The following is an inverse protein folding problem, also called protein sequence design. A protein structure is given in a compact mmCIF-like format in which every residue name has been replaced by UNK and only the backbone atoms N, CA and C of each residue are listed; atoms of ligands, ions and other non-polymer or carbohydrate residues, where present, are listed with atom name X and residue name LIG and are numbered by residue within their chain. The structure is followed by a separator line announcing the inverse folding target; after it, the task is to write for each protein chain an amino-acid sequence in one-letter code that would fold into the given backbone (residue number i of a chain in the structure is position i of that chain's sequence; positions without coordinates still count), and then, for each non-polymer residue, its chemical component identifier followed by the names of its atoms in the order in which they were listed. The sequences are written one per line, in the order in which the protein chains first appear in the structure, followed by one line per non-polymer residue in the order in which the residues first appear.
data_IF_858305573673
#
_entry.id   IF_858305573673
#
_cell.length_a   1.000
_cell.length_b   1.000
_cell.length_c   1.000
_cell.angle_alpha   90.00
_cell.angle_beta   90.00
_cell.angle_gamma   90.00
#
_symmetry.space_group_name_H-M   'P 1'
#
loop_
_entity.id
_entity.type
_entity.pdbx_description
1 polymer ?
#
# COMPACT_ATOMS: atom_id res chain seq x y z
N UNK A 1 3.19 -1.82 -44.21
CA UNK A 1 2.62 -1.67 -42.92
C UNK A 1 3.56 -3.29 -42.34
N UNK A 2 4.07 -3.55 -40.91
CA UNK A 2 3.90 -4.73 -40.15
C UNK A 2 3.08 -5.71 -40.30
N UNK A 3 2.91 -6.78 -40.72
CA UNK A 3 2.13 -7.83 -40.77
C UNK A 3 1.34 -7.88 -39.43
N UNK A 4 0.19 -7.71 -39.23
CA UNK A 4 -0.37 -7.80 -37.61
C UNK A 4 -0.46 -9.46 -37.48
N UNK A 5 -0.49 -10.46 -37.86
CA UNK A 5 -0.80 -11.92 -37.90
C UNK A 5 1.28 -12.01 -36.78
N UNK A 6 2.09 -11.72 -37.92
CA UNK A 6 3.47 -12.07 -37.52
C UNK A 6 3.61 -10.82 -35.82
N UNK A 7 2.66 -10.40 -35.69
CA UNK A 7 3.11 -9.44 -34.50
C UNK A 7 2.05 -10.67 -33.41
N UNK A 8 1.21 -11.19 -33.70
CA UNK A 8 0.50 -12.30 -32.68
C UNK A 8 1.14 -13.77 -32.44
N UNK A 9 1.81 -14.21 -33.87
CA UNK A 9 2.90 -15.09 -33.75
C UNK A 9 4.29 -15.25 -32.82
N UNK A 10 4.54 -13.77 -32.34
CA UNK A 10 5.50 -13.60 -32.18
C UNK A 10 5.18 -13.63 -31.02
N UNK A 11 4.01 -12.81 -30.04
CA UNK A 11 3.85 -12.81 -28.77
C UNK A 11 3.22 -14.22 -27.93
N UNK A 12 2.50 -15.19 -28.91
CA UNK A 12 2.36 -16.33 -28.51
C UNK A 12 3.79 -17.33 -28.70
N UNK A 13 4.60 -17.26 -29.60
CA UNK A 13 6.02 -17.55 -28.85
C UNK A 13 6.71 -17.30 -27.88
N UNK A 14 6.28 -15.69 -27.50
CA UNK A 14 6.61 -15.29 -26.17
C UNK A 14 5.54 -16.22 -25.15
N UNK A 15 4.72 -16.45 -25.20
CA UNK A 15 4.13 -16.51 -24.64
C UNK A 15 4.20 -17.99 -23.30
N UNK A 16 4.20 -17.08 -22.34
CA UNK A 16 4.65 -18.48 -20.35
C UNK A 16 3.48 -19.38 -20.49
N UNK A 17 4.13 -20.57 -20.09
CA UNK A 17 2.94 -21.39 -19.27
C UNK A 17 2.27 -20.46 -18.05
N UNK A 18 0.89 -20.78 -17.82
CA UNK A 18 0.61 -20.51 -16.74
C UNK A 18 1.05 -20.21 -15.34
N UNK A 19 0.86 -19.36 -14.63
CA UNK A 19 1.48 -19.29 -13.38
C UNK A 19 0.84 -20.41 -12.49
N UNK A 20 1.85 -20.90 -11.94
CA UNK A 20 2.03 -22.28 -10.90
C UNK A 20 1.24 -21.34 -9.50
N UNK A 21 0.05 -22.28 -8.88
CA UNK A 21 -0.82 -21.94 -7.94
C UNK A 21 0.14 -22.84 -6.64
N UNK A 22 0.77 -21.94 -5.85
CA UNK A 22 1.38 -22.41 -4.74
C UNK A 22 0.90 -23.76 -3.86
N UNK A 23 1.65 -24.30 -3.88
CA UNK A 23 0.75 -25.50 -2.80
C UNK A 23 1.67 -25.71 -1.75
N UNK A 24 1.62 -26.55 -0.67
CA UNK A 24 1.73 -26.96 0.82
C UNK A 24 2.84 -25.87 0.97
N UNK A 25 2.23 -24.80 1.40
CA UNK A 25 2.24 -23.81 2.55
C UNK A 25 2.84 -23.53 3.85
N UNK A 26 3.52 -23.25 4.46
CA UNK A 26 3.94 -23.14 5.77
C UNK A 26 4.20 -21.89 6.14
N UNK A 27 3.96 -21.88 7.31
CA UNK A 27 3.85 -20.62 7.73
C UNK A 27 4.79 -20.45 9.09
N UNK A 28 5.67 -19.31 9.23
CA UNK A 28 6.77 -19.03 10.67
C UNK A 28 6.75 -17.66 10.46
N UNK A 29 7.77 -17.47 11.86
CA UNK A 29 8.23 -16.23 12.31
C UNK A 29 8.90 -15.23 11.27
N UNK A 30 8.49 -14.07 11.27
CA UNK A 30 9.49 -13.17 10.47
C UNK A 30 11.07 -12.97 11.56
N UNK A 31 11.29 -11.76 11.41
CA UNK A 31 12.20 -11.22 11.97
C UNK A 31 11.93 -11.35 13.91
N UNK A 32 10.46 -10.90 14.07
CA UNK A 32 10.29 -11.35 15.23
C UNK A 32 8.84 -12.22 15.79
N UNK A 33 9.18 -12.63 16.67
CA UNK A 33 7.83 -13.25 17.26
C UNK A 33 6.59 -12.41 17.96
N UNK A 34 5.46 -12.77 17.05
CA UNK A 34 3.93 -12.41 17.95
C UNK A 34 4.67 -11.83 19.44
N UNK A 35 4.88 -12.52 20.27
CA UNK A 35 5.27 -11.78 21.85
C UNK A 35 6.27 -10.93 21.58
N UNK A 36 7.25 -10.78 21.07
CA UNK A 36 8.61 -9.96 20.57
C UNK A 36 7.72 -8.23 20.30
N UNK A 37 6.68 -8.79 18.92
CA UNK A 37 6.54 -7.72 18.55
C UNK A 37 5.87 -6.76 19.56
N UNK A 38 4.75 -7.40 20.00
CA UNK A 38 3.81 -7.09 20.83
C UNK A 38 4.49 -6.23 21.82
N UNK A 39 5.42 -6.79 22.62
CA UNK A 39 6.70 -5.59 23.68
C UNK A 39 6.99 -4.80 22.98
N UNK A 40 7.44 -4.93 21.33
CA UNK A 40 8.19 -3.61 20.83
C UNK A 40 6.81 -2.56 20.84
N UNK A 41 5.83 -2.83 20.61
CA UNK A 41 4.50 -2.15 20.27
C UNK A 41 4.40 -1.57 21.94
N UNK A 42 4.44 -2.19 22.97
CA UNK A 42 4.09 -1.47 23.86
C UNK A 42 5.43 -0.30 24.39
N UNK A 43 6.73 -0.70 24.19
CA UNK A 43 7.98 -0.11 24.21
C UNK A 43 7.29 1.45 23.47
N UNK A 44 7.06 1.01 21.82
CA UNK A 44 7.06 2.28 21.37
C UNK A 44 5.99 3.00 22.08
N UNK A 45 4.73 2.79 22.32
CA UNK A 45 3.94 3.73 22.74
C UNK A 45 4.24 4.21 24.26
N UNK A 46 5.17 3.85 25.24
CA UNK A 46 5.46 4.55 26.37
C UNK A 46 6.55 5.69 25.19
N UNK A 47 7.40 5.40 24.83
CA UNK A 47 8.32 6.68 24.36
C UNK A 47 7.45 7.43 23.48
N UNK A 48 6.05 7.45 23.01
CA UNK A 48 5.19 8.86 22.39
C UNK A 48 4.60 8.80 23.45
N UNK A 49 4.48 8.69 24.47
CA UNK A 49 3.62 9.69 25.87
C UNK A 49 4.61 9.97 26.06
N UNK A 50 6.14 10.02 26.05
CA UNK A 50 7.39 10.57 26.80
C UNK A 50 7.38 11.66 25.50
N UNK A 51 6.68 11.89 24.35
CA UNK A 51 7.32 13.10 23.54
C UNK A 51 8.23 12.92 22.81
N UNK A 52 8.63 11.04 22.68
CA UNK A 52 10.19 10.71 21.47
C UNK A 52 9.75 11.28 20.20
N UNK A 53 8.20 10.78 19.68
CA UNK A 53 8.01 11.26 18.65
C UNK A 53 6.15 11.66 18.44
N UNK A 54 6.04 12.42 17.74
CA UNK A 54 4.08 12.63 17.37
C UNK A 54 3.49 11.55 16.90
N UNK A 55 4.50 10.60 15.87
CA UNK A 55 3.79 9.41 15.47
C UNK A 55 4.36 7.71 14.66
N UNK A 56 4.22 6.68 15.50
CA UNK A 56 5.32 5.84 14.39
C UNK A 56 3.91 4.81 14.42
N UNK A 57 4.65 3.66 13.21
CA UNK A 57 3.88 3.21 11.98
C UNK A 57 4.63 1.76 12.62
N UNK A 58 4.21 0.41 13.45
CA UNK A 58 4.84 -0.33 13.70
C UNK A 58 4.52 -1.94 12.79
N UNK A 59 5.16 -2.45 12.16
CA UNK A 59 5.35 -3.16 11.28
C UNK A 59 5.67 -4.70 11.73
N UNK A 60 5.44 -5.93 11.24
CA UNK A 60 5.69 -7.22 11.61
C UNK A 60 5.48 -7.86 10.25
N UNK A 61 6.43 -8.74 10.08
CA UNK A 61 6.89 -9.84 8.91
C UNK A 61 6.30 -10.78 9.11
N UNK A 62 5.97 -11.84 7.94
CA UNK A 62 5.76 -13.63 8.44
C UNK A 62 6.54 -14.05 6.99
N UNK A 63 7.03 -15.19 7.76
CA UNK A 63 7.92 -16.04 6.61
C UNK A 63 6.41 -17.16 6.28
N UNK A 64 6.58 -17.37 4.89
CA UNK A 64 5.58 -18.19 3.80
C UNK A 64 6.79 -18.86 3.32
N UNK A 65 6.63 -20.56 3.43
CA UNK A 65 8.00 -21.20 2.50
C UNK A 65 6.67 -21.98 1.72
N UNK A 66 6.84 -22.13 -0.04
CA UNK A 66 5.95 -23.05 -0.62
C UNK A 66 6.99 -23.98 -1.10
N UNK A 67 6.89 -25.42 -0.89
CA UNK A 67 7.64 -26.53 -1.10
C UNK A 67 8.55 -26.44 -2.88
N UNK A 68 7.74 -25.78 -3.64
CA UNK A 68 8.28 -25.15 -5.26
C UNK A 68 8.63 -23.83 -5.57
N UNK A 69 8.40 -23.50 -4.57
CA UNK A 69 8.98 -21.78 -4.39
C UNK A 69 7.66 -20.98 -4.91
N UNK A 70 7.13 -19.07 -4.93
CA UNK A 70 6.46 -19.01 -5.58
C UNK A 70 6.25 -18.41 -6.94
N UNK A 71 5.48 -18.58 -7.94
CA UNK A 71 5.54 -17.55 -8.93
C UNK A 71 4.53 -16.61 -8.94
N UNK A 72 5.53 -15.47 -8.74
CA UNK A 72 5.22 -14.06 -8.61
C UNK A 72 4.26 -13.66 -9.54
N UNK A 73 3.87 -14.06 -10.93
CA UNK A 73 2.86 -13.68 -11.85
C UNK A 73 1.21 -14.47 -11.23
N UNK A 74 1.35 -15.51 -10.51
CA UNK A 74 0.14 -16.10 -9.86
C UNK A 74 0.07 -14.97 -8.80
N UNK A 75 0.90 -14.42 -8.01
CA UNK A 75 0.52 -13.21 -6.78
C UNK A 75 -0.15 -11.75 -7.39
N UNK A 76 0.66 -11.75 -8.53
CA UNK A 76 0.44 -10.23 -9.39
C UNK A 76 -1.20 -10.52 -9.70
N UNK A 77 -1.39 -11.71 -10.63
CA UNK A 77 -2.57 -12.01 -10.97
C UNK A 77 -3.80 -11.94 -9.77
N UNK A 78 -3.51 -12.51 -8.91
CA UNK A 78 -4.78 -13.00 -7.63
C UNK A 78 -4.69 -10.60 -7.16
N UNK A 79 -3.74 -10.75 -6.88
CA UNK A 79 -3.88 -9.32 -6.58
C UNK A 79 -4.60 -8.41 -7.17
N UNK A 80 -4.60 -8.49 -8.94
CA UNK A 80 -5.07 -7.88 -9.98
C UNK A 80 -6.29 -8.27 -9.60
N UNK A 81 -7.17 -9.37 -9.57
CA UNK A 81 -8.44 -9.67 -9.51
C UNK A 81 -9.28 -9.43 -7.93
N UNK A 82 -8.46 -9.18 -6.73
CA UNK A 82 -9.24 -8.84 -5.48
C UNK A 82 -9.32 -7.63 -5.29
N UNK A 83 -8.07 -7.07 -5.98
CA UNK A 83 -7.70 -5.39 -5.60
C UNK A 83 -7.94 -4.31 -7.01
N UNK A 84 -8.50 -4.34 -7.82
CA UNK A 84 -8.53 -3.98 -9.32
C UNK A 84 -7.96 -2.29 -9.06
N UNK A 85 -8.92 -1.73 -8.11
CA UNK A 85 -8.30 -0.24 -8.06
C UNK A 85 -7.05 0.40 -7.36
N UNK A 86 -6.13 -0.51 -7.20
CA UNK A 86 -4.90 -0.78 -6.25
C UNK A 86 -3.44 -0.29 -7.36
N UNK A 87 -2.56 -0.12 -7.48
CA UNK A 87 -1.19 -0.19 -8.27
C UNK A 87 -0.70 -1.06 -7.86
N UNK A 88 -0.42 -2.11 -8.99
CA UNK A 88 0.19 -3.46 -8.77
C UNK A 88 1.29 -3.50 -9.23
N UNK A 89 2.60 -3.84 -8.94
CA UNK A 89 3.79 -4.09 -9.06
C UNK A 89 4.49 -5.15 -8.61
N UNK A 90 5.27 -5.85 -9.89
CA UNK A 90 6.06 -6.75 -9.08
C UNK A 90 7.95 -6.45 -9.66
N UNK A 91 8.81 -6.26 -8.52
CA UNK A 91 10.09 -5.52 -9.38
C UNK A 91 11.18 -6.16 -8.32
N UNK A 92 11.98 -7.34 -8.82
CA UNK A 92 13.05 -7.61 -8.31
C UNK A 92 11.89 -8.99 -6.91
N UNK A 93 11.31 -9.52 -6.97
CA UNK A 93 9.99 -10.03 -6.31
C UNK A 93 9.81 -9.39 -5.48
N UNK A 94 9.62 -8.78 -5.21
CA UNK A 94 8.50 -7.70 -4.21
C UNK A 94 7.38 -7.77 -5.32
N UNK A 95 6.86 -8.18 -4.79
CA UNK A 95 5.17 -8.20 -5.41
C UNK A 95 4.37 -7.62 -4.30
N UNK A 96 3.19 -6.55 -4.69
CA UNK A 96 2.76 -5.82 -4.17
C UNK A 96 1.34 -5.38 -4.81
N UNK A 97 0.00 -4.76 -3.43
CA UNK A 97 -0.70 -3.36 -4.56
C UNK A 97 -1.16 -2.28 -3.25
N UNK A 98 -0.67 -1.55 -4.09
CA UNK A 98 -0.79 -0.52 -3.10
C UNK A 98 -2.07 0.46 -3.49
N UNK A 99 -3.51 1.03 -2.22
CA UNK A 99 -4.26 2.04 -2.97
C UNK A 99 -3.26 3.67 -2.59
N UNK A 100 -1.87 3.42 -2.00
CA UNK A 100 -1.18 4.45 -1.28
C UNK A 100 -0.49 5.16 -2.94
N UNK A 101 -0.66 6.11 -2.92
CA UNK A 101 0.32 6.62 -4.18
C UNK A 101 1.46 8.24 -3.12
N UNK A 102 2.63 7.41 -2.84
CA UNK A 102 3.63 8.68 -2.45
C UNK A 102 3.69 9.82 -3.44
N UNK A 103 3.88 9.46 -4.23
CA UNK A 103 4.17 10.53 -5.64
C UNK A 103 3.69 10.37 -6.84
N UNK A 104 3.47 10.98 -7.77
CA UNK A 104 3.57 10.56 -9.46
C UNK A 104 3.43 12.01 -10.17
N UNK A 105 4.41 12.45 -10.83
CA UNK A 105 4.97 13.75 -11.46
C UNK A 105 4.87 13.67 -13.48
N UNK A 106 3.71 14.66 -13.48
CA UNK A 106 3.89 14.18 -14.94
C UNK A 106 3.19 15.59 -15.94
N UNK A 107 4.51 16.03 -16.42
CA UNK A 107 3.26 17.24 -17.49
C UNK A 107 3.44 18.54 -16.41
N UNK A 108 4.40 18.90 -15.40
CA UNK A 108 4.46 20.03 -14.58
C UNK A 108 3.62 19.52 -13.47
N UNK A 109 2.97 18.84 -12.81
CA UNK A 109 2.00 18.32 -12.11
C UNK A 109 2.85 17.57 -10.95
N UNK A 110 2.34 17.76 -9.65
CA UNK A 110 2.72 16.41 -8.85
C UNK A 110 1.52 16.27 -7.89
N UNK A 111 1.40 14.72 -8.16
CA UNK A 111 -0.03 14.46 -7.25
C UNK A 111 0.74 13.47 -6.44
N UNK A 112 0.01 13.27 -4.99
CA UNK A 112 0.13 12.25 -4.27
C UNK A 112 -0.87 11.75 -3.14
N UNK A 113 -1.71 10.74 -3.14
CA UNK A 113 -2.22 9.88 -2.41
C UNK A 113 -1.73 9.55 -1.22
N UNK A 114 -2.71 10.22 -0.02
CA UNK A 114 -2.08 9.86 1.06
C UNK A 114 -2.99 9.27 2.12
N UNK A 115 -2.57 7.89 2.83
CA UNK A 115 -4.10 7.12 3.38
C UNK A 115 -3.26 7.39 5.05
N UNK A 116 -4.12 7.76 5.99
CA UNK A 116 -3.93 7.26 7.36
C UNK A 116 -5.09 6.93 8.51
N UNK A 117 -5.59 6.28 9.11
CA UNK A 117 -7.11 5.82 9.92
C UNK A 117 -7.24 4.80 8.78
N UNK A 118 -7.51 3.60 9.72
CA UNK A 118 -8.32 2.20 8.96
C UNK A 118 -9.65 1.78 9.90
N UNK A 119 -10.42 1.39 9.32
CA UNK A 119 -11.28 0.41 9.90
C UNK A 119 -12.03 -0.75 9.21
N UNK A 120 -12.94 -1.52 10.04
CA UNK A 120 -13.37 -2.32 8.48
C UNK A 120 -14.51 -1.88 7.95
N UNK A 121 -15.11 -2.66 7.00
CA UNK A 121 -16.46 -2.06 5.92
C UNK A 121 -17.23 -1.89 7.01
N UNK A 122 -18.00 -0.94 6.45
CA UNK A 122 -19.33 -0.76 7.50
C UNK A 122 -18.71 0.30 8.92
N UNK A 123 -17.75 0.41 8.92
CA UNK A 123 -17.26 1.17 10.23
C UNK A 123 -16.89 2.57 10.13
N UNK A 124 -16.93 3.18 8.17
CA UNK A 124 -16.60 4.67 8.07
C UNK A 124 -16.66 5.55 8.66
N UNK A 125 -18.39 6.02 9.22
CA UNK A 125 -18.50 7.11 9.66
C UNK A 125 -17.78 7.50 10.98
N UNK A 126 -17.53 6.12 11.80
CA UNK A 126 -16.97 6.01 13.02
C UNK A 126 -15.44 6.48 12.58
N UNK A 127 -14.70 5.76 11.73
CA UNK A 127 -13.51 6.65 11.41
C UNK A 127 -13.36 8.35 11.14
N UNK A 128 -14.74 8.34 10.07
CA UNK A 128 -14.73 9.90 9.74
C UNK A 128 -14.76 10.81 11.09
N UNK A 129 -15.64 10.55 12.24
CA UNK A 129 -15.49 11.13 13.71
C UNK A 129 -14.65 10.82 14.41
N UNK A 130 -13.27 10.13 14.46
CA UNK A 130 -12.76 9.17 15.48
C UNK A 130 -11.66 10.81 15.24
N UNK A 131 -11.71 11.23 16.21
CA UNK A 131 -10.58 12.15 16.85
C UNK A 131 -8.97 11.81 17.00
N UNK A 132 -8.75 10.55 17.03
CA UNK A 132 -7.78 10.32 17.06
C UNK A 132 -7.36 9.37 15.29
N UNK A 133 -8.23 9.08 15.05
CA UNK A 133 -7.50 8.63 13.35
C UNK A 133 -7.31 9.53 12.59
N UNK A 134 -8.41 11.07 12.67
CA UNK A 134 -8.70 12.49 12.16
C UNK A 134 -6.62 12.84 12.60
N UNK A 135 -6.55 13.17 13.83
CA UNK A 135 -5.07 13.66 13.90
C UNK A 135 -3.97 12.86 13.21
N UNK A 136 -4.62 11.55 13.12
CA UNK A 136 -3.43 10.71 12.79
C UNK A 136 -3.02 10.95 10.86
N UNK A 137 -4.16 11.20 10.60
CA UNK A 137 -4.16 11.54 9.26
C UNK A 137 -3.94 13.17 8.80
N UNK A 138 -4.17 13.65 9.77
CA UNK A 138 -3.58 15.52 9.48
C UNK A 138 -2.07 15.58 9.40
N UNK A 139 -1.42 14.81 10.78
CA UNK A 139 0.02 14.05 10.52
C UNK A 139 0.93 13.57 9.20
N UNK A 140 0.28 13.26 8.77
CA UNK A 140 0.62 12.11 6.95
C UNK A 140 0.37 13.57 6.12
N UNK A 141 -0.88 13.61 6.52
CA UNK A 141 -1.21 14.78 5.01
C UNK A 141 -0.18 15.63 4.77
N UNK A 142 -0.12 16.44 6.04
CA UNK A 142 1.03 17.73 6.28
C UNK A 142 2.09 17.30 6.23
N UNK A 143 2.76 16.05 6.09
CA UNK A 143 4.28 15.67 5.96
C UNK A 143 4.20 15.80 4.46
N UNK A 144 3.34 15.38 3.65
CA UNK A 144 3.78 15.25 2.33
C UNK A 144 3.30 16.70 1.99
N UNK A 145 2.15 17.77 2.39
CA UNK A 145 1.97 19.02 1.57
C UNK A 145 3.16 19.63 1.68
N UNK A 146 4.07 19.85 3.04
CA UNK A 146 5.01 20.37 3.92
C UNK A 146 5.93 20.49 2.86
N UNK A 147 6.52 19.19 2.11
CA UNK A 147 7.32 18.84 1.37
C UNK A 147 7.41 19.39 -0.18
N UNK A 148 6.07 19.42 -0.65
CA UNK A 148 5.29 19.55 -1.93
C UNK A 148 5.22 21.18 -1.75
N UNK A 149 5.32 22.11 -0.82
CA UNK A 149 5.38 23.48 -1.20
C UNK A 149 6.48 24.38 -0.60
N UNK A 150 7.65 23.38 -0.57
CA UNK A 150 8.55 23.69 -0.53
C UNK A 150 9.56 23.73 -2.53
N UNK A 151 8.57 22.70 -2.54
CA UNK A 151 9.42 22.31 -4.19
C UNK A 151 8.66 22.65 -5.81
N UNK A 152 6.51 23.27 -5.09
CA UNK A 152 5.97 23.44 -5.86
C UNK A 152 5.30 24.86 -5.77
N UNK A 153 4.64 25.64 -7.64
CA UNK A 153 4.52 27.00 -6.73
C UNK A 153 3.05 27.05 -6.34
N UNK A 154 2.18 25.81 -6.32
CA UNK A 154 0.97 25.66 -5.42
C UNK A 154 0.92 24.48 -5.14
N UNK A 155 0.78 24.01 -3.87
CA UNK A 155 0.15 23.14 -3.42
C UNK A 155 -1.87 23.10 -3.13
N UNK A 156 -2.11 22.02 -3.72
CA UNK A 156 -4.08 22.06 -3.39
C UNK A 156 -4.17 20.55 -2.12
N UNK A 157 -5.09 20.29 -1.29
CA UNK A 157 -5.40 19.34 -0.47
C UNK A 157 -6.83 19.07 -0.59
N UNK A 158 -7.39 17.73 -1.16
CA UNK A 158 -8.73 17.53 -1.68
C UNK A 158 -9.19 16.64 -0.46
N UNK A 159 -9.93 16.39 1.16
CA UNK A 159 -9.88 15.12 2.23
C UNK A 159 -10.05 16.14 3.19
N UNK A 160 -9.98 15.14 4.22
CA UNK A 160 -10.22 13.51 4.39
C UNK A 160 -11.33 13.06 3.67
N UNK A 161 -11.24 12.18 2.77
CA UNK A 161 -12.77 11.03 2.59
C UNK A 161 -12.54 9.63 2.71
N UNK A 162 -13.10 8.89 2.68
CA UNK A 162 -13.52 7.73 2.69
C UNK A 162 -13.19 6.83 1.06
N UNK A 163 -11.80 6.16 1.51
CA UNK A 163 -11.51 5.15 0.57
C UNK A 163 -11.49 3.79 0.98
N UNK A 164 -12.74 3.19 0.25
CA UNK A 164 -13.27 1.89 0.40
C UNK A 164 -12.58 0.79 -0.17
N UNK A 165 -12.09 0.24 0.20
CA UNK A 165 -11.18 -1.18 -0.49
C UNK A 165 -12.12 -2.27 0.02
N UNK A 166 -12.09 -3.72 -1.08
CA UNK A 166 -12.27 -5.04 -0.57
C UNK A 166 -12.89 -5.60 0.55
N UNK A 167 -11.56 -5.32 1.94
CA UNK A 167 -11.18 -5.19 3.33
C UNK A 167 -11.39 -4.06 4.50
N UNK A 168 -11.31 -2.78 4.00
CA UNK A 168 -10.56 -2.24 4.91
C UNK A 168 -11.40 -0.87 4.18
N UNK A 169 -11.73 0.23 4.79
CA UNK A 169 -11.49 1.44 4.53
C UNK A 169 -11.10 2.31 5.02
N UNK A 170 -9.95 3.52 4.60
CA UNK A 170 -9.28 4.34 4.73
C UNK A 170 -9.35 5.87 5.07
N UNK A 171 -8.89 6.54 5.66
CA UNK A 171 -8.84 8.11 5.38
C UNK A 171 -8.54 8.35 4.48
N UNK A 172 -8.58 9.22 3.80
CA UNK A 172 -7.51 9.83 2.25
C UNK A 172 -7.87 10.98 2.28
N UNK A 173 -6.31 11.92 1.62
CA UNK A 173 -6.48 12.85 0.76
C UNK A 173 -5.58 13.06 -0.04
N UNK A 174 -5.87 13.28 -1.20
CA UNK A 174 -5.43 14.12 -2.92
C UNK A 174 -4.62 15.06 -2.59
N UNK A 175 -3.15 14.78 -2.90
CA UNK A 175 -2.41 16.23 -3.07
C UNK A 175 -1.85 16.96 -3.92
N UNK A 176 -2.28 17.70 -4.59
CA UNK A 176 -2.20 18.44 -6.17
C UNK A 176 -1.32 19.38 -5.95
N UNK A 177 0.16 19.37 -6.46
CA UNK A 177 1.15 20.77 -6.97
C UNK A 177 1.49 20.78 -8.02
#
# INVERSE_FOLDING_TARGET
APDPLAAVDEAMAEARPAPRVPTSLTFGHGSMSRGQWRDSVRAMARRLREGAADKAVMARDMTVRCAHGFDERFLLERLSALYPSTWRFCVDSLVGASPEMLIAALCGTATSRVLAGTCKPGEGEMLASSAKDLREHDLASQSVSSVLTRLCTSVTAQGPFLLSLPNVVHLATDVHA
#
